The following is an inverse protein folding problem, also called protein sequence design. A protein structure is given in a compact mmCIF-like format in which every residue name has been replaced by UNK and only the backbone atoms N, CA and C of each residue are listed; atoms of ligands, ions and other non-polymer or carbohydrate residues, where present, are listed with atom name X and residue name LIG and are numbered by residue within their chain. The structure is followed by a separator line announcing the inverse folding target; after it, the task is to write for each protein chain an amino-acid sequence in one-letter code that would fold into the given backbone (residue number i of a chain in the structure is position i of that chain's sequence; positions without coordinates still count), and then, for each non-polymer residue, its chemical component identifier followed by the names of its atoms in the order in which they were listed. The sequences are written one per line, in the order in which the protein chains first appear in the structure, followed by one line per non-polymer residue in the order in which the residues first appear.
data_IF_518796702684
#
_entry.id   IF_518796702684
#
_cell.length_a   1.000
_cell.length_b   1.000
_cell.length_c   1.000
_cell.angle_alpha   90.00
_cell.angle_beta   90.00
_cell.angle_gamma   90.00
#
_symmetry.space_group_name_H-M   'P 1'
#
loop_
_entity.id
_entity.type
_entity.pdbx_description
1 polymer ?
#
# COMPACT_ATOMS: atom_id res chain seq x y z
N UNK A 1 22.45 -38.69 -6.57
CA UNK A 1 21.50 -38.38 -6.79
C UNK A 1 21.27 -37.61 -4.61
N UNK A 2 21.13 -36.61 -4.66
CA UNK A 2 22.52 -36.34 -3.50
C UNK A 2 21.93 -35.37 -2.66
N UNK A 3 22.43 -34.97 -1.41
CA UNK A 3 22.04 -34.50 -0.17
C UNK A 3 21.27 -33.34 -0.47
N UNK A 4 22.07 -32.90 -1.22
CA UNK A 4 21.39 -31.45 -1.82
C UNK A 4 19.65 -31.37 -1.94
N UNK A 5 19.43 -32.22 -3.26
CA UNK A 5 17.87 -32.26 -3.14
C UNK A 5 17.04 -31.79 -2.14
N UNK A 6 17.46 -32.83 -0.96
CA UNK A 6 16.69 -33.59 0.52
C UNK A 6 17.10 -32.44 0.93
N UNK A 7 17.66 -31.45 0.72
CA UNK A 7 17.84 -30.46 1.60
C UNK A 7 17.08 -29.17 1.29
N UNK A 8 16.93 -28.94 -0.40
CA UNK A 8 16.19 -28.45 -0.85
C UNK A 8 14.83 -28.51 -0.79
N UNK A 9 14.76 -29.71 -0.69
CA UNK A 9 13.14 -30.03 -0.03
C UNK A 9 12.42 -29.53 1.36
N UNK A 10 14.01 -29.86 1.99
CA UNK A 10 13.49 -29.29 3.70
C UNK A 10 13.27 -27.97 3.69
N UNK A 11 14.56 -27.10 2.95
CA UNK A 11 14.18 -25.67 2.95
C UNK A 11 12.89 -25.29 2.48
N UNK A 12 12.53 -25.81 0.87
CA UNK A 12 10.76 -25.47 0.77
C UNK A 12 9.82 -26.18 1.29
N UNK A 13 9.91 -27.17 2.47
CA UNK A 13 8.81 -27.01 3.40
C UNK A 13 8.65 -26.44 4.79
N UNK A 14 10.04 -25.96 4.90
CA UNK A 14 10.20 -25.10 6.20
C UNK A 14 9.53 -23.85 6.10
N UNK A 15 9.76 -23.16 4.60
CA UNK A 15 9.07 -21.98 3.99
C UNK A 15 7.98 -22.20 3.92
N UNK A 16 7.31 -23.23 3.12
CA UNK A 16 5.75 -23.28 3.08
C UNK A 16 5.30 -22.95 4.80
N UNK A 17 5.77 -23.84 5.59
CA UNK A 17 5.19 -23.51 6.81
C UNK A 17 5.22 -22.20 7.28
N UNK A 18 6.35 -21.96 7.56
CA UNK A 18 6.90 -20.27 7.74
C UNK A 18 5.78 -19.67 7.07
N UNK A 19 5.45 -19.47 5.73
CA UNK A 19 4.52 -18.47 5.59
C UNK A 19 3.04 -19.39 5.76
N UNK A 20 2.38 -20.04 6.46
CA UNK A 20 1.36 -20.54 7.15
C UNK A 20 1.34 -19.77 8.09
N UNK A 21 2.51 -19.99 9.03
CA UNK A 21 2.40 -19.54 10.13
C UNK A 21 2.15 -17.99 10.58
N UNK A 22 3.25 -17.37 9.54
CA UNK A 22 3.32 -15.84 9.21
C UNK A 22 1.50 -15.43 8.92
N UNK A 23 1.14 -15.88 8.24
CA UNK A 23 -0.58 -15.25 7.85
C UNK A 23 -1.35 -15.29 8.80
N UNK A 24 -1.13 -16.90 9.24
CA UNK A 24 -1.96 -16.92 10.90
C UNK A 24 -1.78 -15.83 12.23
N UNK A 25 -0.37 -15.64 12.29
CA UNK A 25 -0.35 -14.34 13.28
C UNK A 25 -0.54 -13.39 12.53
N UNK A 26 -0.27 -12.77 11.71
CA UNK A 26 -0.92 -11.34 11.01
C UNK A 26 -2.15 -11.37 11.23
N UNK A 27 -3.57 -11.90 10.83
CA UNK A 27 -4.46 -12.49 10.56
C UNK A 27 -5.26 -12.22 12.15
N UNK A 28 -4.52 -13.36 13.54
CA UNK A 28 -4.66 -12.75 14.78
C UNK A 28 -4.29 -11.38 15.28
N UNK A 29 -3.27 -10.73 14.65
CA UNK A 29 -2.78 -9.27 15.34
C UNK A 29 -3.38 -8.33 14.64
N UNK A 30 -3.60 -8.52 12.92
CA UNK A 30 -4.03 -7.21 12.14
C UNK A 30 -6.03 -7.37 12.47
N UNK A 31 -6.54 -8.20 12.68
CA UNK A 31 -8.01 -8.44 12.49
C UNK A 31 -8.50 -7.60 13.56
N UNK A 32 -8.20 -7.67 14.98
CA UNK A 32 -8.76 -6.97 15.77
C UNK A 32 -8.38 -5.08 15.83
N UNK A 33 -7.17 -5.14 14.91
CA UNK A 33 -6.56 -3.41 14.58
C UNK A 33 -7.52 -2.80 13.57
N UNK A 34 -8.29 -3.24 12.46
CA UNK A 34 -8.91 -2.58 11.38
C UNK A 34 -10.48 -3.49 10.99
N UNK A 35 -10.92 -1.90 10.35
CA UNK A 35 -12.37 -3.00 10.30
C UNK A 35 -12.08 -4.03 9.28
N UNK A 36 -13.29 -4.96 9.17
CA UNK A 36 -13.48 -6.24 8.47
C UNK A 36 -13.38 -5.65 6.64
N UNK A 37 -12.89 -5.89 5.54
CA UNK A 37 -12.27 -5.60 4.04
C UNK A 37 -13.56 -6.21 3.46
N UNK A 38 -14.20 -5.39 2.66
CA UNK A 38 -15.33 -5.55 1.56
C UNK A 38 -14.36 -4.41 0.38
N UNK A 39 -15.81 -4.86 -0.83
CA UNK A 39 -15.07 -4.27 -1.87
C UNK A 39 -15.33 -2.71 -1.65
N UNK A 40 -16.80 -2.49 -0.88
CA UNK A 40 -16.80 -0.77 -0.64
C UNK A 40 -15.86 -0.42 -0.32
N UNK A 41 -14.89 -1.01 0.82
CA UNK A 41 -14.19 -0.30 2.03
C UNK A 41 -12.73 0.04 0.86
N UNK A 42 -12.36 -1.26 -0.06
CA UNK A 42 -11.24 -1.24 -0.78
C UNK A 42 -11.78 -0.24 -1.93
N UNK A 43 -12.77 0.21 -2.41
CA UNK A 43 -12.72 0.96 -3.91
C UNK A 43 -12.80 2.70 -3.06
N UNK A 44 -13.25 2.67 -1.57
CA UNK A 44 -13.32 4.28 -0.92
C UNK A 44 -11.74 3.92 -0.52
N UNK A 45 -11.13 3.31 0.05
CA UNK A 45 -9.62 3.47 -0.17
C UNK A 45 -8.88 4.26 -1.22
N UNK A 46 -9.02 3.42 -2.72
CA UNK A 46 -8.91 3.43 -3.67
C UNK A 46 -8.95 5.61 -3.98
N UNK A 47 -10.57 5.50 -3.86
CA UNK A 47 -10.84 6.89 -4.22
C UNK A 47 -10.30 7.71 -3.41
N UNK A 48 -9.95 7.62 -2.15
CA UNK A 48 -9.12 8.49 -1.40
C UNK A 48 -7.33 8.89 -1.73
N UNK A 49 -6.64 7.59 -2.03
CA UNK A 49 -5.57 7.80 -2.94
C UNK A 49 -5.87 8.20 -4.64
N UNK A 50 -6.61 8.10 -4.63
CA UNK A 50 -6.66 9.19 -6.33
C UNK A 50 -6.87 10.64 -6.09
N UNK A 51 -7.67 10.83 -4.86
CA UNK A 51 -8.32 12.24 -4.84
C UNK A 51 -6.88 12.93 -4.07
N UNK A 52 -6.04 12.26 -3.45
CA UNK A 52 -4.64 12.65 -3.21
C UNK A 52 -3.68 12.95 -4.03
N UNK A 53 -3.53 12.00 -5.29
CA UNK A 53 -2.83 12.09 -6.53
C UNK A 53 -3.05 13.44 -7.20
N UNK A 54 -4.41 13.49 -7.45
CA UNK A 54 -5.28 14.54 -8.25
C UNK A 54 -4.44 15.82 -7.92
N UNK A 55 -4.80 16.16 -5.73
CA UNK A 55 -3.95 17.32 -5.50
C UNK A 55 -2.87 17.83 -5.96
N UNK A 56 -1.68 16.57 -6.01
CA UNK A 56 -0.46 16.43 -6.02
C UNK A 56 0.11 16.91 -7.28
N UNK A 57 -0.58 15.98 -8.65
CA UNK A 57 -0.54 16.63 -9.97
C UNK A 57 -0.72 17.83 -10.49
N UNK A 58 -2.37 18.69 -9.53
CA UNK A 58 -2.67 19.87 -9.89
C UNK A 58 -1.42 20.49 -9.27
N UNK A 59 -0.82 20.63 -7.86
CA UNK A 59 -0.23 21.34 -7.67
C UNK A 59 1.22 21.47 -8.01
N UNK A 60 1.46 19.90 -8.67
CA UNK A 60 2.71 20.36 -9.76
C UNK A 60 2.50 20.77 -11.37
N UNK A 61 1.02 21.29 -11.51
CA UNK A 61 1.08 21.21 -12.73
C UNK A 61 0.86 23.30 -12.72
N UNK A 62 0.25 23.80 -11.67
CA UNK A 62 0.32 24.94 -10.88
C UNK A 62 1.72 25.97 -11.01
N UNK A 63 2.94 24.59 -10.56
CA UNK A 63 4.26 25.13 -10.58
C UNK A 63 4.84 25.89 -11.96
N UNK A 64 4.59 24.53 -12.90
CA UNK A 64 4.33 24.30 -14.11
C UNK A 64 4.32 25.23 -15.31
N UNK A 65 2.67 25.85 -14.63
CA UNK A 65 2.59 27.51 -15.30
C UNK A 65 3.22 28.47 -15.23
N UNK A 66 4.32 28.63 -14.53
CA UNK A 66 5.70 29.23 -14.13
C UNK A 66 6.25 29.58 -15.78
N UNK A 67 5.41 30.20 -16.76
CA UNK A 67 5.78 30.33 -18.12
C UNK A 67 6.66 31.21 -18.48
N UNK A 68 7.46 31.71 -17.49
CA UNK A 68 8.37 33.05 -17.78
C UNK A 68 9.69 33.16 -16.77
N UNK A 69 10.16 31.85 -16.76
CA UNK A 69 11.23 31.66 -15.97
C UNK A 69 11.26 32.09 -14.45
N UNK A 70 10.33 32.52 -13.52
CA UNK A 70 9.93 32.54 -12.56
C UNK A 70 10.32 31.49 -11.53
N UNK A 71 11.33 31.64 -10.80
CA UNK A 71 10.81 30.17 -9.51
C UNK A 71 9.45 30.22 -8.80
N UNK A 72 8.87 29.17 -8.79
CA UNK A 72 7.90 28.85 -7.85
C UNK A 72 7.84 29.34 -6.77
N UNK A 73 7.02 30.38 -5.79
CA UNK A 73 7.17 30.81 -4.34
C UNK A 73 7.93 29.29 -3.38
N UNK A 74 8.23 30.06 -2.28
CA UNK A 74 8.76 29.05 -0.66
C UNK A 74 7.18 27.97 -0.42
N UNK A 75 5.57 29.19 -0.58
CA UNK A 75 4.75 28.50 -0.36
C UNK A 75 4.21 27.88 -1.44
N UNK A 76 4.35 27.53 -2.42
CA UNK A 76 4.43 26.63 -3.27
C UNK A 76 5.03 25.32 -3.81
N UNK A 77 6.52 25.39 -3.35
CA UNK A 77 6.93 24.42 -2.99
C UNK A 77 7.18 23.59 -1.56
N UNK A 78 6.46 24.33 -0.69
CA UNK A 78 5.78 23.70 0.35
C UNK A 78 4.74 22.89 0.41
N UNK A 79 3.50 23.33 -0.52
CA UNK A 79 2.93 22.89 -0.56
C UNK A 79 2.51 21.68 -1.43
N UNK A 80 3.69 21.79 -2.51
CA UNK A 80 3.92 20.55 -3.37
C UNK A 80 4.08 19.31 -2.34
N UNK A 81 5.52 19.31 -1.96
CA UNK A 81 5.90 18.92 -0.94
C UNK A 81 5.04 18.13 0.35
N UNK A 82 3.76 19.01 0.88
CA UNK A 82 2.74 18.25 1.86
C UNK A 82 2.29 17.20 0.80
N UNK A 83 1.69 17.95 -0.21
CA UNK A 83 0.86 16.79 -1.37
C UNK A 83 1.55 15.45 -1.55
N UNK A 84 2.94 15.62 -2.16
CA UNK A 84 3.34 14.35 -2.12
C UNK A 84 3.66 13.64 -0.98
N UNK A 85 3.71 13.93 0.11
CA UNK A 85 4.23 13.23 1.07
C UNK A 85 2.81 12.59 1.68
N UNK A 86 1.37 13.31 1.77
CA UNK A 86 0.18 12.78 2.14
C UNK A 86 0.16 12.00 1.02
N UNK A 87 0.30 11.78 -0.22
CA UNK A 87 0.10 11.23 -1.16
C UNK A 87 0.52 9.54 -1.39
N UNK A 88 1.76 10.00 -1.11
CA UNK A 88 3.19 8.76 -1.34
C UNK A 88 2.75 7.53 0.07
N UNK A 89 2.29 8.27 1.56
CA UNK A 89 2.17 7.69 2.28
C UNK A 89 0.89 6.87 2.23
N UNK A 90 -0.32 7.40 1.90
CA UNK A 90 -1.61 6.88 1.49
C UNK A 90 -1.40 5.55 -0.02
N UNK A 91 -0.35 5.71 -0.83
CA UNK A 91 0.07 4.96 -2.14
C UNK A 91 0.52 3.79 -1.06
N UNK A 92 1.23 3.81 -0.45
CA UNK A 92 2.07 2.96 0.21
C UNK A 92 1.73 2.10 1.49
N UNK A 93 0.12 2.43 2.08
CA UNK A 93 -0.63 1.97 2.66
C UNK A 93 -1.34 1.17 2.15
N UNK A 94 -1.94 1.51 1.06
CA UNK A 94 -3.11 0.77 0.05
C UNK A 94 -2.31 0.02 -0.54
N UNK A 95 -1.25 0.02 -0.97
CA UNK A 95 -0.08 -1.33 -1.72
C UNK A 95 -0.12 -2.46 -0.58
N UNK A 96 0.07 -1.88 0.90
CA UNK A 96 0.33 -2.42 2.34
C UNK A 96 -1.17 -3.92 2.31
N UNK A 97 -2.41 -2.53 2.29
CA UNK A 97 -3.08 -3.64 1.99
C UNK A 97 -3.62 -4.57 1.11
N UNK A 98 -3.20 -4.13 -0.32
CA UNK A 98 -3.45 -5.12 -1.15
C UNK A 98 -2.74 -6.13 -1.22
N UNK A 99 -1.29 -6.46 -0.22
CA UNK A 99 -0.40 -6.75 -0.04
C UNK A 99 -1.38 -8.08 1.17
N UNK A 100 -1.26 -7.69 2.02
CA UNK A 100 -2.11 -8.35 3.18
C UNK A 100 -3.63 -9.34 2.96
N UNK A 101 -4.36 -8.72 1.70
CA UNK A 101 -5.29 -9.29 1.12
C UNK A 101 -4.83 -10.63 0.09
N UNK A 102 -3.52 -10.08 -0.74
CA UNK A 102 -2.82 -11.33 -1.44
C UNK A 102 -2.45 -12.33 -0.65
N UNK A 103 -1.90 -12.28 0.81
CA UNK A 103 -1.42 -12.84 1.74
C UNK A 103 -2.07 -13.46 2.41
N UNK A 104 -3.84 -13.47 2.45
CA UNK A 104 -5.12 -13.71 3.30
C UNK A 104 -4.28 -13.29 5.13
N UNK A 105 -3.73 -12.45 5.14
CA UNK A 105 -3.51 -11.33 6.18
C UNK A 105 -4.91 -10.65 7.34
N UNK A 106 -6.28 -10.76 6.13
CA UNK A 106 -7.16 -10.00 7.11
C UNK A 106 -7.99 -10.64 6.20
N UNK A 107 -9.87 -10.42 6.95
CA UNK A 107 -10.71 -11.28 6.34
C UNK A 107 -11.24 -10.49 5.30
N UNK A 108 -12.28 -11.20 4.23
CA UNK A 108 -12.89 -10.48 3.77
C UNK A 108 -14.18 -11.11 3.84
N UNK A 109 -15.08 -10.15 3.82
CA UNK A 109 -16.75 -10.40 4.20
C UNK A 109 -16.54 -10.32 2.59
N UNK A 110 -17.97 -10.39 2.17
CA UNK A 110 -18.87 -11.25 0.97
C UNK A 110 -19.67 -9.81 1.04
N UNK A 111 -19.84 -9.50 2.01
CA UNK A 111 -21.30 -8.43 2.16
C UNK A 111 -20.45 -7.06 2.18
N UNK A 112 -21.42 -6.10 1.27
CA UNK A 112 -21.15 -5.17 0.46
C UNK A 112 -21.66 -3.96 2.41
#
# INVERSE_FOLDING_TARGET
MSSYEDDLRRQQQFLRKAELLISQANREIIGPMIPEINEARVINFARAVAHLRGRYLQASFNISNVAEGEAPSDAEITNLRKYRDIYEEARKAYEELTHAIERGYIHISEKD
#
